data_IF_751195086809
#
_entry.id   IF_751195086809
#
_cell.length_a   1.000
_cell.length_b   1.000
_cell.length_c   1.000
_cell.angle_alpha   90.00
_cell.angle_beta   90.00
_cell.angle_gamma   90.00
#
_symmetry.space_group_name_H-M   'P 1'
#
loop_
_entity.id
_entity.type
_entity.pdbx_description
1 polymer ?
#
# COMPACT_ATOMS: atom_id res chain seq x y z
N UNK A 1 -21.99 -30.28 -3.07
CA UNK A 1 -21.69 -29.38 -3.38
C UNK A 1 -20.84 -28.78 -3.56
N UNK A 2 -20.39 -28.80 -3.94
CA UNK A 2 -20.02 -28.09 -3.61
C UNK A 2 -19.03 -28.19 -4.53
N UNK A 3 -19.38 -26.98 -4.11
CA UNK A 3 -18.99 -26.52 -4.67
C UNK A 3 -17.90 -26.39 -4.70
N UNK A 4 -17.49 -26.82 -5.68
CA UNK A 4 -16.14 -26.77 -6.03
C UNK A 4 -15.83 -25.83 -7.15
N UNK A 5 -16.26 -24.57 -6.83
CA UNK A 5 -16.05 -23.43 -7.56
C UNK A 5 -14.31 -22.90 -6.93
N UNK A 6 -13.33 -23.16 -8.20
CA UNK A 6 -12.50 -22.90 -7.76
C UNK A 6 -12.88 -20.88 -7.78
N UNK A 7 -12.79 -20.23 -7.45
CA UNK A 7 -12.71 -18.50 -8.02
C UNK A 7 -12.12 -17.97 -6.87
N UNK A 8 -11.37 -18.21 -6.21
CA UNK A 8 -10.82 -17.40 -5.09
C UNK A 8 -11.71 -16.63 -3.64
N UNK A 9 -11.43 -16.07 -2.89
CA UNK A 9 -11.75 -15.73 -1.44
C UNK A 9 -13.05 -14.65 -2.42
N UNK A 10 -14.23 -14.87 -1.38
CA UNK A 10 -14.90 -13.24 -1.66
C UNK A 10 -14.54 -12.36 -0.70
N UNK A 11 -14.68 -11.16 -0.82
CA UNK A 11 -14.12 -9.49 -0.34
C UNK A 11 -14.47 -8.75 -0.65
N UNK A 12 -14.37 -7.54 -0.40
CA UNK A 12 -14.99 -5.85 -1.15
C UNK A 12 -13.20 -5.04 -0.83
N UNK A 13 -13.97 -4.01 -1.75
CA UNK A 13 -12.90 -2.99 -2.09
C UNK A 13 -13.63 -1.29 -1.41
N UNK A 14 -12.60 -1.05 -1.27
CA UNK A 14 -12.79 0.64 -1.03
C UNK A 14 -11.59 1.43 -1.34
N UNK A 15 -12.02 2.25 -2.30
CA UNK A 15 -10.94 3.59 -2.68
C UNK A 15 -10.80 4.66 -1.80
N UNK A 16 -10.05 5.19 -1.35
CA UNK A 16 -9.74 6.49 0.10
C UNK A 16 -8.57 7.25 -0.63
N UNK A 17 -9.13 8.16 -0.60
CA UNK A 17 -8.61 10.12 -0.36
C UNK A 17 -7.78 10.25 0.69
N UNK A 18 -6.82 9.86 0.76
CA UNK A 18 -5.98 10.51 1.96
C UNK A 18 -5.10 11.59 1.87
N UNK A 19 -4.52 12.59 2.32
CA UNK A 19 -2.97 13.36 2.54
C UNK A 19 -2.30 12.84 3.38
N UNK A 20 -1.24 12.35 2.37
CA UNK A 20 0.10 11.96 2.75
C UNK A 20 1.78 12.65 2.32
N UNK A 21 2.56 12.92 3.45
CA UNK A 21 3.51 13.66 3.79
C UNK A 21 4.90 12.56 3.64
N UNK A 22 5.42 12.25 2.29
CA UNK A 22 6.67 11.98 2.64
C UNK A 22 7.78 12.40 3.22
N UNK A 23 8.43 11.51 3.71
CA UNK A 23 9.75 11.95 4.58
C UNK A 23 10.38 13.43 3.90
N UNK A 24 10.16 14.47 4.61
CA UNK A 24 10.72 15.58 3.64
C UNK A 24 12.19 15.72 2.96
N UNK A 25 13.39 15.25 3.66
CA UNK A 25 14.53 14.76 2.55
C UNK A 25 14.65 13.24 3.00
N UNK A 26 14.80 12.84 1.80
CA UNK A 26 15.55 11.07 1.95
C UNK A 26 17.12 10.97 1.37
N UNK A 27 17.80 10.34 1.75
CA UNK A 27 19.18 10.62 1.19
C UNK A 27 19.32 9.86 0.28
N UNK A 28 20.28 10.04 -0.54
CA UNK A 28 20.64 9.17 -1.51
C UNK A 28 20.81 7.36 -1.23
N UNK A 29 20.47 7.29 -2.25
CA UNK A 29 20.15 5.19 -2.18
C UNK A 29 19.89 5.08 -0.71
N UNK A 30 18.40 5.27 -0.36
CA UNK A 30 18.16 4.99 0.90
C UNK A 30 16.30 5.19 1.16
N UNK A 31 15.91 3.82 1.70
CA UNK A 31 14.60 3.96 1.89
C UNK A 31 14.47 3.57 3.48
N UNK A 32 13.22 4.52 3.43
CA UNK A 32 12.30 4.66 4.60
C UNK A 32 11.35 4.29 5.14
N UNK A 33 10.92 3.51 6.19
CA UNK A 33 9.71 3.54 5.42
C UNK A 33 8.48 4.08 6.78
N UNK A 34 7.48 4.64 7.03
CA UNK A 34 6.62 5.78 7.64
C UNK A 34 5.47 5.27 7.87
N UNK A 35 4.68 6.06 9.10
CA UNK A 35 3.75 5.25 9.37
C UNK A 35 2.31 6.41 9.73
N UNK A 36 1.23 5.81 8.57
CA UNK A 36 0.28 6.52 8.81
C UNK A 36 -1.29 6.29 9.54
N UNK A 37 -2.16 7.39 9.54
CA UNK A 37 -3.37 7.03 10.02
C UNK A 37 -4.46 6.33 9.13
N UNK A 38 -5.12 5.26 8.72
CA UNK A 38 -6.38 4.89 8.02
C UNK A 38 -7.12 4.28 8.85
N UNK A 39 -7.95 5.25 9.23
CA UNK A 39 -9.40 4.76 9.95
C UNK A 39 -10.14 3.52 9.38
N UNK A 40 -10.16 2.26 9.86
CA UNK A 40 -10.51 1.03 9.47
C UNK A 40 -9.91 0.18 8.60
N UNK A 41 -8.64 0.03 8.60
CA UNK A 41 -7.72 -0.66 7.89
C UNK A 41 -7.20 -1.59 8.79
N UNK A 42 -7.17 -2.77 8.91
CA UNK A 42 -6.64 -4.29 9.78
C UNK A 42 -5.70 -4.67 9.19
N UNK A 43 -5.08 -5.29 9.88
CA UNK A 43 -3.45 -6.52 9.16
C UNK A 43 -3.75 -7.46 8.47
N UNK A 44 -3.77 -7.62 7.43
CA UNK A 44 -4.22 -8.36 6.38
C UNK A 44 -4.93 -7.92 5.14
N UNK A 45 -5.21 -6.19 5.42
CA UNK A 45 -5.94 -6.09 4.63
C UNK A 45 -4.63 -5.56 3.24
N UNK A 46 -5.49 -6.21 1.84
CA UNK A 46 -4.63 -6.11 0.55
C UNK A 46 -4.53 -4.13 0.48
N UNK A 47 -3.35 -3.57 0.08
CA UNK A 47 -3.35 -2.38 -0.14
C UNK A 47 -2.68 -2.03 -1.44
N UNK A 48 -3.48 -1.26 -2.14
CA UNK A 48 -2.63 -0.34 -3.20
C UNK A 48 -2.61 0.89 -3.24
N UNK A 49 -1.70 1.96 -3.75
CA UNK A 49 -1.50 3.43 -3.51
C UNK A 49 -1.03 4.06 -5.07
N UNK A 50 -1.67 5.18 -4.77
CA UNK A 50 -1.19 6.07 -6.10
C UNK A 50 -0.78 7.13 -5.58
N UNK A 51 0.35 7.89 -6.31
CA UNK A 51 0.94 8.83 -5.67
C UNK A 51 0.87 10.18 -6.40
N UNK A 52 0.05 10.91 -6.82
CA UNK A 52 -0.47 12.31 -7.89
C UNK A 52 0.52 12.73 -9.04
N UNK A 53 1.56 12.81 -7.72
CA UNK A 53 2.66 13.91 -9.38
C UNK A 53 4.03 13.08 -8.79
N UNK A 54 4.75 13.13 -9.77
CA UNK A 54 5.98 12.10 -10.21
C UNK A 54 6.67 13.17 -9.70
N UNK A 55 7.82 12.59 -8.65
CA UNK A 55 9.16 13.01 -8.02
C UNK A 55 10.03 12.00 -8.57
N UNK A 56 11.14 12.61 -9.18
CA UNK A 56 12.04 12.27 -9.88
C UNK A 56 13.20 11.50 -8.63
N UNK A 57 13.41 9.81 -9.48
CA UNK A 57 14.16 8.87 -8.56
C UNK A 57 13.42 8.82 -7.27
N UNK A 58 12.16 8.90 -6.77
CA UNK A 58 11.59 8.90 -5.54
C UNK A 58 10.28 7.19 -6.35
N UNK A 59 10.68 6.15 -5.46
CA UNK A 59 8.83 5.42 -5.96
C UNK A 59 8.39 5.55 -4.11
N UNK A 60 7.48 3.95 -4.12
CA UNK A 60 6.81 3.32 -3.42
C UNK A 60 7.59 1.81 -3.10
N UNK A 61 8.24 1.97 -2.42
CA UNK A 61 8.63 0.35 -2.86
C UNK A 61 7.46 -1.11 -2.07
N UNK A 62 6.39 -0.27 -1.28
CA UNK A 62 5.55 -1.22 -0.50
C UNK A 62 4.78 -0.32 -0.22
N UNK A 63 2.91 -0.69 0.36
CA UNK A 63 2.05 -0.28 1.58
C UNK A 63 1.64 -1.20 1.81
N UNK A 64 1.52 -1.59 3.30
CA UNK A 64 1.03 -2.75 4.36
C UNK A 64 0.24 -1.81 5.17
N UNK A 65 -0.55 -2.95 5.79
CA UNK A 65 -0.96 -2.56 6.83
C UNK A 65 -0.10 -3.08 8.28
N UNK A 66 0.29 -1.94 8.89
CA UNK A 66 1.17 -1.84 9.75
C UNK A 66 0.40 -2.32 11.25
N UNK A 67 -1.13 -2.31 11.35
CA UNK A 67 -1.56 -2.35 12.57
C UNK A 67 -2.93 -2.02 12.37
N UNK A 68 -3.96 -2.08 13.14
CA UNK A 68 -5.06 -1.66 12.93
C UNK A 68 -5.35 -0.05 12.69
N UNK A 69 -6.10 0.27 11.99
CA UNK A 69 -5.95 1.44 11.66
C UNK A 69 -4.74 2.11 11.03
N UNK A 70 -3.70 1.94 11.03
CA UNK A 70 -2.40 2.36 10.27
C UNK A 70 -1.72 1.34 9.18
N UNK A 71 -1.31 2.25 8.80
CA UNK A 71 -0.94 1.92 6.98
C UNK A 71 0.97 1.97 7.44
N UNK A 72 1.63 2.12 6.80
CA UNK A 72 2.74 2.33 6.12
C UNK A 72 3.58 1.97 4.62
N UNK A 73 4.14 2.90 4.60
CA UNK A 73 4.55 3.07 3.23
C UNK A 73 6.04 3.11 3.24
N UNK A 74 6.54 2.16 2.23
CA UNK A 74 8.24 2.80 1.99
C UNK A 74 8.55 2.86 1.08
N UNK A 75 9.36 4.19 1.33
CA UNK A 75 9.95 5.33 0.29
C UNK A 75 10.96 4.79 -0.05
N UNK A 76 11.21 4.90 -1.12
CA UNK A 76 12.51 4.45 -2.10
C UNK A 76 13.36 5.78 -2.61
N UNK A 77 14.52 6.14 -2.34
CA UNK A 77 15.36 6.78 -3.08
C UNK A 77 16.10 6.30 -3.90
N UNK A 78 16.03 6.13 -5.23
CA UNK A 78 17.09 5.13 -6.32
C UNK A 78 18.21 6.09 -6.55
N UNK A 79 18.29 7.18 -6.95
CA UNK A 79 19.63 8.56 -7.08
C UNK A 79 20.54 8.52 -6.10
N UNK A 80 21.78 9.20 -6.67
CA UNK A 80 23.27 9.30 -5.75
C UNK A 80 22.65 10.69 -4.82
N UNK A 81 21.56 11.47 -5.04
CA UNK A 81 21.31 12.68 -4.40
C UNK A 81 20.54 12.57 -3.51
N UNK A 82 19.90 13.72 -2.36
CA UNK A 82 18.94 13.82 -2.06
C UNK A 82 17.60 13.91 -2.71
N UNK A 83 16.35 13.82 -2.05
CA UNK A 83 15.54 14.24 -2.84
C UNK A 83 14.48 14.84 -1.94
N UNK A 84 14.11 16.31 -1.92
CA UNK A 84 12.72 16.60 -1.12
C UNK A 84 11.83 16.81 -2.00
N UNK A 85 11.10 16.16 -1.14
CA UNK A 85 9.60 15.89 -1.38
C UNK A 85 8.46 16.75 -1.14
N UNK A 86 7.72 16.31 -1.78
CA UNK A 86 6.10 17.44 -2.09
C UNK A 86 4.92 17.40 -0.47
N UNK A 87 4.86 17.69 0.19
CA UNK A 87 4.22 17.63 1.25
C UNK A 87 2.59 17.41 1.09
N UNK A 88 1.52 16.76 2.14
CA UNK A 88 0.11 17.38 1.85
C UNK A 88 -0.43 16.95 0.70
N UNK A 89 0.53 15.72 0.05
CA UNK A 89 -0.66 15.40 -1.45
C UNK A 89 -1.49 14.86 -1.00
N UNK A 90 -2.73 14.64 -2.11
CA UNK A 90 -3.34 13.66 -1.69
C UNK A 90 -3.98 12.21 -2.59
N UNK A 91 -3.47 11.31 -2.03
CA UNK A 91 -2.96 9.91 -2.45
C UNK A 91 -3.96 9.13 -2.43
N UNK A 92 -4.18 8.65 -3.64
CA UNK A 92 -5.61 7.18 -3.40
C UNK A 92 -4.44 6.08 -2.98
N UNK A 93 -5.41 5.50 -2.25
CA UNK A 93 -5.42 3.81 -1.49
C UNK A 93 -6.65 3.50 -1.77
N UNK A 94 -6.48 1.99 -2.61
CA UNK A 94 -7.57 0.79 -2.43
C UNK A 94 -6.91 0.05 -1.18
N UNK A 95 -8.27 -0.58 -0.37
CA UNK A 95 -8.26 -1.41 0.61
C UNK A 95 -8.91 -2.52 -0.03
N UNK A 96 -8.09 -3.59 0.09
CA UNK A 96 -8.91 -4.49 -0.25
C UNK A 96 -9.08 -6.08 1.16
N UNK A 97 -10.03 -6.38 1.50
CA UNK A 97 -10.62 -7.22 2.75
C UNK A 97 -11.29 -8.95 1.98
N UNK A 98 -10.26 -9.55 2.32
CA UNK A 98 -11.04 -10.86 1.74
C UNK A 98 -11.96 -11.58 3.50
N UNK A 99 -12.63 -11.95 2.84
CA UNK A 99 -13.48 -12.79 4.19
C UNK A 99 -12.71 -14.07 4.86
N UNK A 100 -11.82 -14.63 4.06
CA UNK A 100 -10.37 -15.66 3.94
C UNK A 100 -9.13 -15.48 3.25
N UNK A 101 -7.82 -15.89 4.03
CA UNK A 101 -7.56 -15.98 2.47
C UNK A 101 -6.55 -17.18 2.44
N UNK A 102 -6.60 -18.16 1.43
CA UNK A 102 -5.92 -19.14 0.98
C UNK A 102 -4.91 -18.98 1.37
N UNK A 103 -3.83 -20.25 1.81
CA UNK A 103 -2.54 -20.89 1.71
C UNK A 103 -2.09 -20.90 0.15
N UNK A 104 -2.69 -21.66 -0.56
CA UNK A 104 -2.83 -22.18 -1.59
C UNK A 104 -4.03 -21.43 -2.23
N UNK A 105 -2.94 -21.04 -4.19
CA UNK A 105 -4.13 -20.44 -5.15
C UNK A 105 -5.17 -21.96 -5.20
N UNK A 106 -6.26 -21.29 -5.30
CA UNK A 106 -7.53 -21.82 -5.64
C UNK A 106 -7.11 -22.91 -7.48
N UNK A 107 -7.84 -23.94 -7.27
CA UNK A 107 -7.50 -24.50 -9.25
C UNK A 107 -7.95 -23.40 -9.71
N UNK A 108 -8.83 -22.55 -9.95
CA UNK A 108 -9.37 -21.73 -10.96
C UNK A 108 -8.16 -20.73 -11.40
N UNK A 109 -6.85 -20.22 -10.51
CA UNK A 109 -6.03 -19.61 -11.38
C UNK A 109 -5.01 -20.29 -11.06
N UNK A 110 -4.69 -21.59 -10.64
CA UNK A 110 -3.52 -22.20 -10.29
C UNK A 110 -2.81 -22.66 -11.51
#
# INVERSE_FOLDING_TARGET
MSTTIARGNVGFEAVLQISVTPPATMAANSTQEVTYTLPGVMMGDFLEINKPSHTAGLSIGNIRASAANQIAIQWVNSTTSSITNTPNELYLVAVTRFDSLPQTAPAAIA
#
